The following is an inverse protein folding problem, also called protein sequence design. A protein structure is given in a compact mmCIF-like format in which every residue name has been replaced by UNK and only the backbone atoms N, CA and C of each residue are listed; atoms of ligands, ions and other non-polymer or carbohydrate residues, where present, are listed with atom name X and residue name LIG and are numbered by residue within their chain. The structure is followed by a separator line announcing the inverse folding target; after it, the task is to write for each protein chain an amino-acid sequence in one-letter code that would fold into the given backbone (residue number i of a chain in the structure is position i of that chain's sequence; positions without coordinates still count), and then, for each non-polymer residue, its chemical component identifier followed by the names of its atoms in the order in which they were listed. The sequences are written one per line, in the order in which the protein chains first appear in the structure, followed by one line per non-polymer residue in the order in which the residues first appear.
data_IF_482827379896
#
_entry.id   IF_482827379896
#
_cell.length_a   1.000
_cell.length_b   1.000
_cell.length_c   1.000
_cell.angle_alpha   90.00
_cell.angle_beta   90.00
_cell.angle_gamma   90.00
#
_symmetry.space_group_name_H-M   'P 1'
#
loop_
_entity.id
_entity.type
_entity.pdbx_description
1 polymer ?
#
# COMPACT_ATOMS: atom_id res chain seq x y z
N UNK A 1 -5.04 3.14 13.29
CA UNK A 1 -6.01 3.28 12.19
C UNK A 1 -4.51 2.64 11.10
N UNK A 2 -4.67 1.46 10.48
CA UNK A 2 -3.26 0.63 9.78
C UNK A 2 -4.67 0.28 8.49
N UNK A 3 -3.21 0.55 7.43
CA UNK A 3 -3.45 -0.07 5.94
C UNK A 3 -3.11 0.57 4.94
N UNK A 4 -2.67 0.63 4.03
CA UNK A 4 -2.79 0.61 2.75
C UNK A 4 -1.67 -0.21 1.35
N UNK A 5 -1.75 -0.79 0.60
CA UNK A 5 -1.14 -0.84 -0.31
C UNK A 5 -1.53 -0.58 -2.00
N UNK A 6 -0.50 -0.76 -2.31
CA UNK A 6 -0.15 0.38 -3.61
C UNK A 6 -0.05 -1.24 -4.91
N UNK A 7 -0.64 -0.69 -6.05
CA UNK A 7 -0.64 -0.76 -7.15
C UNK A 7 -0.10 0.03 -8.50
N UNK A 8 1.15 -0.40 -8.71
CA UNK A 8 1.72 0.66 -10.00
C UNK A 8 1.20 0.19 -11.14
N UNK A 9 0.66 1.78 -11.85
CA UNK A 9 -0.08 1.43 -13.51
C UNK A 9 0.97 0.74 -14.54
N UNK A 10 0.28 0.22 -15.34
CA UNK A 10 0.64 -0.25 -16.62
C UNK A 10 1.52 0.86 -17.67
N UNK A 11 2.25 0.48 -18.20
CA UNK A 11 2.64 1.21 -19.59
C UNK A 11 1.40 0.54 -20.47
N UNK A 12 0.85 1.24 -21.61
CA UNK A 12 0.31 0.22 -22.46
C UNK A 12 1.77 -0.26 -23.55
N UNK A 13 1.36 -1.58 -23.41
CA UNK A 13 1.99 -2.84 -24.57
C UNK A 13 1.63 -2.28 -25.93
N UNK A 14 2.35 -1.39 -26.63
CA UNK A 14 2.69 -1.78 -27.85
C UNK A 14 2.13 -3.24 -28.76
N UNK A 15 1.21 -3.53 -29.09
CA UNK A 15 0.52 -4.83 -29.67
C UNK A 15 1.77 -4.87 -31.05
N UNK A 16 2.72 -6.14 -30.99
CA UNK A 16 2.96 -6.51 -31.62
C UNK A 16 2.35 -7.70 -32.42
N UNK A 17 1.73 -7.56 -33.81
CA UNK A 17 1.25 -8.31 -34.53
C UNK A 17 1.98 -9.75 -35.20
N UNK A 18 1.93 -10.69 -34.53
CA UNK A 18 3.09 -12.15 -34.41
C UNK A 18 1.97 -13.30 -34.99
N UNK A 19 1.51 -13.61 -35.85
CA UNK A 19 1.50 -15.07 -36.06
C UNK A 19 0.73 -16.37 -36.09
N UNK A 20 -0.61 -16.69 -36.05
CA UNK A 20 -1.17 -17.58 -36.10
C UNK A 20 -0.73 -19.04 -35.60
N UNK A 21 -0.68 -19.56 -34.25
CA UNK A 21 -0.49 -20.81 -34.19
C UNK A 21 -1.43 -20.99 -33.57
N UNK A 22 -2.70 -21.64 -33.98
CA UNK A 22 -3.50 -22.56 -33.33
C UNK A 22 -3.50 -23.69 -32.54
N UNK A 23 -3.01 -23.67 -31.10
CA UNK A 23 -2.96 -24.27 -30.10
C UNK A 23 -4.79 -24.31 -29.63
N UNK A 24 -5.28 -25.30 -29.60
CA UNK A 24 -6.82 -25.48 -29.26
C UNK A 24 -6.45 -25.95 -27.70
N UNK A 25 -6.48 -25.18 -26.63
CA UNK A 25 -6.44 -25.44 -25.58
C UNK A 25 -8.33 -25.83 -25.04
N UNK A 26 -7.61 -27.28 -24.79
CA UNK A 26 -9.12 -28.19 -24.08
C UNK A 26 -9.36 -27.47 -22.58
N UNK A 27 -10.58 -27.07 -23.20
CA UNK A 27 -11.52 -26.65 -21.71
C UNK A 27 -11.57 -27.55 -20.52
N UNK A 28 -10.59 -27.56 -19.86
CA UNK A 28 -10.73 -28.57 -18.80
C UNK A 28 -11.09 -27.88 -18.05
N UNK A 29 -12.59 -27.91 -17.27
CA UNK A 29 -13.33 -27.40 -15.97
C UNK A 29 -12.63 -27.44 -15.19
N UNK A 30 -11.48 -26.26 -14.62
CA UNK A 30 -10.95 -26.25 -13.45
C UNK A 30 -11.92 -25.00 -12.79
N UNK A 31 -12.35 -25.25 -11.58
CA UNK A 31 -12.69 -24.26 -10.92
C UNK A 31 -11.84 -23.87 -10.33
N UNK A 32 -11.60 -22.44 -10.77
CA UNK A 32 -10.84 -21.89 -10.68
C UNK A 32 -11.03 -21.01 -9.28
N UNK A 33 -9.87 -21.62 -8.25
CA UNK A 33 -10.03 -21.68 -7.13
C UNK A 33 -9.95 -19.82 -6.96
N UNK A 34 -10.66 -19.32 -6.18
CA UNK A 34 -11.67 -17.73 -6.53
C UNK A 34 -9.85 -16.91 -5.11
N UNK A 35 -9.09 -16.23 -6.32
CA UNK A 35 -7.80 -15.96 -6.06
C UNK A 35 -8.17 -14.99 -5.11
N UNK A 36 -7.00 -13.84 -4.05
CA UNK A 36 -7.03 -13.33 -3.37
C UNK A 36 -7.78 -11.92 -3.20
N UNK A 37 -7.82 -11.65 -4.72
CA UNK A 37 -8.81 -10.25 -4.88
C UNK A 37 -9.83 -10.67 -4.89
N UNK A 38 -10.55 -11.73 -5.41
CA UNK A 38 -12.17 -12.00 -4.93
C UNK A 38 -12.34 -12.44 -3.78
N UNK A 39 -11.42 -13.16 -2.91
CA UNK A 39 -12.02 -13.82 -1.69
C UNK A 39 -11.32 -12.65 -0.58
N UNK A 40 -10.64 -11.70 -1.10
CA UNK A 40 -10.21 -10.56 -0.12
C UNK A 40 -10.42 -9.22 -0.48
N UNK A 41 -10.46 -8.86 -1.68
CA UNK A 41 -10.78 -7.11 -1.58
C UNK A 41 -11.74 -6.66 -2.02
N UNK A 42 -12.04 -7.47 -3.28
CA UNK A 42 -13.41 -7.10 -3.82
C UNK A 42 -14.75 -7.91 -3.43
N UNK A 43 -15.92 -7.43 -3.53
CA UNK A 43 -17.02 -8.11 -2.97
C UNK A 43 -17.96 -8.26 -4.87
N UNK A 44 -17.48 -7.72 -5.89
CA UNK A 44 -18.04 -8.31 -7.03
C UNK A 44 -17.17 -8.80 -7.86
N UNK A 45 -17.65 -9.16 -8.76
CA UNK A 45 -16.82 -10.62 -9.93
C UNK A 45 -15.44 -9.25 -10.46
N UNK A 46 -14.80 -10.75 -10.64
CA UNK A 46 -13.25 -9.88 -11.63
C UNK A 46 -13.66 -9.36 -12.28
N UNK A 47 -14.62 -9.55 -13.66
CA UNK A 47 -14.26 -8.84 -14.53
C UNK A 47 -15.23 -7.87 -14.72
N UNK A 48 -16.36 -7.53 -13.61
CA UNK A 48 -16.75 -6.35 -13.73
C UNK A 48 -15.85 -5.22 -12.97
N UNK A 49 -15.16 -5.97 -11.84
CA UNK A 49 -14.20 -4.81 -11.30
C UNK A 49 -12.96 -4.84 -12.49
N UNK A 50 -12.40 -5.08 -13.31
CA UNK A 50 -11.66 -5.34 -14.06
C UNK A 50 -12.04 -3.99 -15.62
N UNK A 51 -13.52 -4.04 -15.66
CA UNK A 51 -13.76 -2.92 -16.78
C UNK A 51 -15.08 -2.06 -16.13
N UNK A 52 -15.27 -1.65 -15.10
CA UNK A 52 -16.18 -0.79 -13.95
C UNK A 52 -15.27 0.01 -13.00
N UNK A 53 -14.66 -0.66 -12.52
CA UNK A 53 -14.00 0.21 -11.67
C UNK A 53 -12.48 -0.08 -11.64
N UNK A 54 -11.31 -0.65 -11.84
CA UNK A 54 -10.17 -0.70 -12.07
C UNK A 54 -9.54 0.63 -13.01
N UNK A 55 -8.44 1.76 -12.39
CA UNK A 55 -8.56 3.09 -12.75
C UNK A 55 -9.61 3.87 -13.63
N UNK A 56 -10.42 3.97 -12.97
CA UNK A 56 -11.92 4.30 -13.10
C UNK A 56 -12.98 5.15 -11.94
N UNK A 57 -13.32 4.39 -11.17
CA UNK A 57 -14.13 4.58 -9.97
C UNK A 57 -13.17 3.62 -8.72
N UNK A 58 -13.66 4.37 -7.34
CA UNK A 58 -13.40 3.90 -6.69
C UNK A 58 -14.37 2.67 -6.00
N UNK A 59 -14.28 1.69 -5.53
CA UNK A 59 -14.68 0.89 -5.10
C UNK A 59 -15.07 0.25 -3.37
N UNK A 60 -15.78 1.04 -2.60
CA UNK A 60 -15.49 0.76 -1.19
C UNK A 60 -16.53 -1.11 -0.74
N UNK A 61 -15.58 -1.98 -0.61
CA UNK A 61 -15.95 -3.42 -0.12
C UNK A 61 -15.79 -3.23 1.14
N UNK A 62 -17.35 -3.83 1.93
CA UNK A 62 -17.44 -3.98 3.47
C UNK A 62 -17.81 -5.52 3.09
N UNK A 63 -16.47 -6.16 3.86
CA UNK A 63 -16.14 -7.49 4.10
C UNK A 63 -16.65 -7.71 5.44
N UNK A 64 -17.09 -9.18 6.05
CA UNK A 64 -17.44 -9.32 7.57
C UNK A 64 -16.10 -9.94 8.50
N UNK A 65 -14.89 -10.02 7.22
CA UNK A 65 -13.84 -10.75 7.75
C UNK A 65 -12.97 -9.26 8.19
N UNK A 66 -11.74 -9.61 9.00
CA UNK A 66 -10.42 -9.15 9.24
C UNK A 66 -9.12 -9.23 8.71
N UNK A 67 -8.46 -8.42 8.48
CA UNK A 67 -6.86 -8.73 7.74
C UNK A 67 -6.08 -8.81 8.95
N UNK A 68 -6.13 -9.42 10.21
CA UNK A 68 -5.27 -9.28 11.22
C UNK A 68 -4.34 -10.54 11.35
N UNK A 69 -4.99 -11.84 10.14
CA UNK A 69 -3.82 -12.98 9.68
C UNK A 69 -3.05 -12.22 8.86
N UNK A 70 -2.75 -10.69 8.08
CA UNK A 70 -2.00 -10.48 7.37
C UNK A 70 -0.60 -9.20 8.22
N UNK A 71 -1.39 -9.03 8.70
CA UNK A 71 -0.53 -7.84 9.88
C UNK A 71 -1.58 -7.35 11.51
N UNK A 72 -0.95 -7.03 12.06
CA UNK A 72 -1.61 -6.32 13.11
C UNK A 72 -0.65 -5.46 13.91
N UNK A 73 -1.05 -4.63 14.96
CA UNK A 73 -0.66 -3.85 15.70
C UNK A 73 0.48 -4.70 16.17
N UNK A 74 1.00 -5.80 16.83
CA UNK A 74 1.75 -6.68 17.26
C UNK A 74 2.60 -6.46 16.68
N UNK A 75 2.48 -6.70 15.28
CA UNK A 75 3.40 -6.83 14.39
C UNK A 75 4.00 -5.58 13.86
N UNK A 76 3.23 -4.11 14.44
CA UNK A 76 4.27 -3.00 14.31
C UNK A 76 5.39 -2.93 15.08
N UNK A 77 4.91 -3.27 16.73
CA UNK A 77 5.73 -3.29 17.76
C UNK A 77 7.32 -4.50 17.36
N UNK A 78 6.71 -5.42 16.79
CA UNK A 78 8.18 -6.19 16.57
C UNK A 78 8.85 -5.99 15.14
N UNK A 79 8.13 -5.05 14.51
CA UNK A 79 9.28 -4.56 13.24
C UNK A 79 9.82 -3.53 13.27
N UNK A 80 9.10 -2.67 14.58
CA UNK A 80 10.04 -1.26 15.11
C UNK A 80 10.90 -1.64 16.33
N UNK A 81 10.65 -2.59 16.91
CA UNK A 81 11.19 -2.96 18.28
C UNK A 81 12.64 -3.64 18.26
N UNK A 82 12.01 -4.97 17.41
CA UNK A 82 12.88 -6.24 17.15
C UNK A 82 13.59 -6.26 16.02
N UNK A 83 13.13 -5.95 14.87
CA UNK A 83 13.78 -6.24 13.29
C UNK A 83 14.90 -5.69 13.22
N UNK A 84 15.75 -4.72 14.12
CA UNK A 84 16.50 -4.01 13.76
C UNK A 84 16.20 -2.77 12.64
N UNK A 85 15.24 -2.45 12.17
CA UNK A 85 14.84 -1.65 10.75
C UNK A 85 15.66 -0.48 10.62
N UNK A 86 16.16 0.32 9.69
CA UNK A 86 16.33 1.30 9.26
C UNK A 86 15.69 1.95 8.26
N UNK A 87 15.76 3.07 8.37
CA UNK A 87 15.46 4.08 7.03
C UNK A 87 16.12 3.33 5.64
N UNK A 88 15.08 3.38 4.37
CA UNK A 88 14.08 3.90 4.36
C UNK A 88 12.80 3.48 4.98
N UNK A 89 12.52 2.17 5.39
CA UNK A 89 11.93 1.13 5.79
C UNK A 89 10.82 1.46 6.69
N UNK A 90 10.78 2.94 6.92
CA UNK A 90 10.24 3.57 8.18
C UNK A 90 10.28 5.36 7.73
N UNK A 91 9.00 6.00 7.71
CA UNK A 91 8.82 7.08 7.37
C UNK A 91 7.87 7.84 8.95
N UNK A 92 8.29 9.15 9.19
CA UNK A 92 7.11 9.38 10.19
C UNK A 92 6.44 11.00 9.27
N UNK A 93 5.46 10.99 9.42
CA UNK A 93 5.15 11.85 8.57
C UNK A 93 3.58 13.01 9.62
N UNK A 94 3.49 14.35 9.76
CA UNK A 94 3.00 15.05 10.80
C UNK A 94 2.27 16.24 10.31
N UNK A 95 0.96 16.46 10.19
CA UNK A 95 0.08 17.54 9.60
C UNK A 95 0.69 18.10 8.37
N UNK A 96 0.75 16.80 7.55
CA UNK A 96 1.30 16.67 5.73
C UNK A 96 2.80 17.10 5.63
N UNK A 97 3.35 17.04 6.65
CA UNK A 97 5.13 17.32 6.50
C UNK A 97 5.65 15.95 6.67
N UNK A 98 7.07 15.46 5.54
CA UNK A 98 7.31 14.09 6.14
C UNK A 98 8.66 15.01 7.52
N UNK A 99 8.64 14.77 8.78
CA UNK A 99 9.60 14.41 9.31
C UNK A 99 10.94 14.25 9.32
N UNK A 100 11.83 14.62 9.54
CA UNK A 100 13.73 14.11 8.94
C UNK A 100 14.26 12.98 9.85
N UNK A 101 14.69 12.33 9.13
CA UNK A 101 15.49 11.02 9.95
C UNK A 101 15.26 11.11 10.94
N UNK A 102 16.06 12.12 11.21
CA UNK A 102 16.51 12.27 12.87
C UNK A 102 15.86 12.37 13.75
N UNK A 103 14.59 12.85 13.60
CA UNK A 103 13.67 12.79 14.48
C UNK A 103 13.21 11.27 15.25
N UNK A 104 13.52 10.33 14.56
CA UNK A 104 13.27 8.60 14.36
C UNK A 104 14.27 7.53 14.95
N UNK A 105 15.51 8.21 14.47
CA UNK A 105 16.74 7.39 14.56
C UNK A 105 17.65 7.82 15.15
N UNK A 106 18.85 6.84 15.67
CA UNK A 106 19.84 6.76 16.64
C UNK A 106 20.99 5.95 15.83
N UNK A 107 21.83 6.26 16.45
CA UNK A 107 23.54 5.42 15.89
C UNK A 107 22.76 4.26 16.78
N UNK A 108 23.34 3.02 16.05
CA UNK A 108 23.30 1.95 16.70
C UNK A 108 24.29 0.92 16.28
N UNK A 109 24.33 -0.61 15.93
CA UNK A 109 25.38 -1.80 15.27
C UNK A 109 26.40 -2.56 16.19
N UNK A 110 26.13 -3.43 16.04
CA UNK A 110 27.38 -4.02 17.08
C UNK A 110 28.41 -4.47 16.17
N UNK A 111 29.88 -4.04 16.69
CA UNK A 111 30.90 -4.20 15.63
C UNK A 111 30.90 -3.36 14.21
N UNK A 112 29.60 -3.07 13.82
CA UNK A 112 29.98 -1.95 12.52
C UNK A 112 29.11 -0.82 13.37
N UNK A 113 29.10 0.41 12.58
CA UNK A 113 28.36 1.61 13.10
C UNK A 113 27.34 1.66 11.95
N UNK A 114 26.28 1.48 12.46
CA UNK A 114 24.83 2.15 11.32
C UNK A 114 24.53 3.43 12.20
N UNK A 115 23.91 4.46 10.85
CA UNK A 115 23.86 5.83 11.77
C UNK A 115 22.09 6.01 11.73
N UNK A 116 21.41 5.11 11.24
CA UNK A 116 19.67 5.40 10.86
C UNK A 116 19.59 4.26 11.14
N UNK A 117 19.20 3.63 12.25
CA UNK A 117 18.51 2.71 13.06
C UNK A 117 17.47 3.71 13.81
N UNK A 118 16.23 2.34 13.29
CA UNK A 118 14.95 3.02 13.91
C UNK A 118 15.33 2.84 15.65
N UNK A 119 14.69 3.95 16.33
CA UNK A 119 14.76 4.36 17.93
C UNK A 119 13.33 4.19 18.05
N UNK A 120 12.49 3.07 18.72
CA UNK A 120 11.98 2.71 18.79
C UNK A 120 10.77 4.05 20.39
N UNK A 121 11.92 3.85 20.89
CA UNK A 121 11.77 5.36 21.82
C UNK A 121 11.04 6.53 21.32
N UNK A 122 11.86 7.05 20.15
CA UNK A 122 11.33 8.19 19.62
C UNK A 122 10.45 8.16 18.61
N UNK A 123 9.84 6.63 17.62
CA UNK A 123 9.07 6.88 17.39
C UNK A 123 7.49 6.78 18.03
N UNK A 124 7.52 5.72 19.20
CA UNK A 124 6.51 5.91 19.80
C UNK A 124 6.11 7.66 20.45
N UNK A 125 7.19 8.19 21.16
CA UNK A 125 7.04 9.34 21.67
C UNK A 125 6.02 10.46 20.22
N UNK A 126 7.19 10.33 19.04
CA UNK A 126 6.27 10.82 17.51
C UNK A 126 5.04 10.28 17.30
N UNK A 127 4.12 9.02 17.39
CA UNK A 127 2.69 8.66 17.47
C UNK A 127 2.33 9.30 18.72
N UNK A 128 2.82 9.22 19.83
CA UNK A 128 1.83 9.69 20.99
C UNK A 128 1.29 11.58 20.39
N UNK A 129 2.45 12.10 20.03
CA UNK A 129 2.32 13.32 19.27
C UNK A 129 1.41 13.66 18.79
N UNK A 130 1.16 12.46 18.18
CA UNK A 130 -0.44 13.07 16.95
C UNK A 130 0.59 12.46 15.41
N UNK A 131 2.17 12.25 15.20
CA UNK A 131 1.88 11.76 14.23
C UNK A 131 1.84 10.52 13.57
N UNK A 132 1.86 10.46 12.06
CA UNK A 132 1.87 8.80 11.70
C UNK A 132 2.94 8.48 11.31
N UNK A 133 3.21 6.99 11.65
CA UNK A 133 4.04 5.87 11.23
C UNK A 133 3.55 5.66 9.64
N UNK A 134 4.32 5.35 8.88
CA UNK A 134 4.48 4.67 7.57
C UNK A 134 5.58 3.89 7.66
N UNK A 135 5.21 2.30 7.79
CA UNK A 135 6.44 1.47 7.65
C UNK A 135 6.10 1.00 5.93
N UNK A 136 7.31 1.45 5.28
CA UNK A 136 7.48 0.77 3.85
C UNK A 136 7.71 -0.46 3.39
N UNK A 137 7.56 -0.83 2.19
CA UNK A 137 7.96 -2.14 1.95
C UNK A 137 7.58 -3.63 2.83
N UNK A 138 6.59 -3.79 3.42
CA UNK A 138 5.61 -4.73 3.93
C UNK A 138 6.06 -5.87 3.00
N UNK A 139 5.77 -5.86 1.83
CA UNK A 139 6.31 -7.25 0.91
C UNK A 139 7.69 -7.32 0.80
N UNK A 140 8.48 -6.89 1.57
CA UNK A 140 10.08 -7.57 1.50
C UNK A 140 10.59 -7.89 3.30
N UNK A 141 9.41 -7.46 4.46
CA UNK A 141 9.78 -7.56 5.64
C UNK A 141 8.95 -7.74 6.77
N UNK A 142 7.79 -8.71 6.22
CA UNK A 142 6.50 -9.17 6.65
C UNK A 142 6.14 -10.72 5.61
N UNK A 143 6.23 -11.81 6.61
CA UNK A 143 6.21 -12.76 5.03
C UNK A 143 4.46 -12.59 4.85
N UNK A 144 3.74 -12.39 6.29
CA UNK A 144 2.28 -12.98 5.38
C UNK A 144 1.41 -11.81 4.74
N UNK A 145 2.41 -10.51 4.51
CA UNK A 145 2.12 -9.59 3.43
C UNK A 145 2.89 -10.04 2.39
N UNK A 146 4.24 -10.69 2.06
CA UNK A 146 4.86 -11.16 1.66
C UNK A 146 3.83 -11.93 0.37
N UNK A 147 3.43 -12.92 0.97
CA UNK A 147 3.18 -13.95 0.59
C UNK A 147 1.39 -13.58 -0.27
N UNK A 148 0.57 -12.58 0.46
CA UNK A 148 -0.25 -11.88 0.19
C UNK A 148 -0.12 -10.92 -1.45
N UNK A 149 0.74 -10.18 -1.10
CA UNK A 149 1.26 -9.30 -2.15
C UNK A 149 1.41 -10.22 -3.82
N UNK A 150 2.45 -11.12 -3.23
CA UNK A 150 2.46 -12.24 -4.37
C UNK A 150 1.56 -12.64 -5.06
N UNK A 151 0.56 -13.42 -4.49
CA UNK A 151 -0.39 -13.61 -4.96
C UNK A 151 -1.13 -12.81 -5.85
N UNK A 152 -1.64 -11.46 -5.52
CA UNK A 152 -2.12 -10.51 -5.75
C UNK A 152 -1.27 -10.05 -6.85
N UNK A 153 -0.02 -9.77 -7.10
CA UNK A 153 0.38 -9.36 -8.12
C UNK A 153 0.31 -10.87 -9.35
N UNK A 154 0.62 -11.74 -9.14
CA UNK A 154 0.03 -12.35 -9.84
C UNK A 154 -1.40 -12.23 -10.97
N UNK A 155 -2.36 -12.14 -9.95
CA UNK A 155 -3.64 -12.07 -10.38
C UNK A 155 -3.68 -11.19 -11.14
N UNK A 156 -3.24 -9.97 -10.64
CA UNK A 156 -3.31 -8.76 -11.62
C UNK A 156 -2.88 -8.48 -12.37
N UNK A 157 -1.29 -9.44 -12.85
CA UNK A 157 -0.33 -8.93 -14.09
C UNK A 157 0.48 -7.81 -13.62
N UNK A 158 0.59 -7.20 -12.13
CA UNK A 158 1.36 -6.01 -12.09
C UNK A 158 2.01 -6.22 -10.73
N UNK A 159 3.08 -5.43 -10.67
CA UNK A 159 3.58 -5.49 -9.18
C UNK A 159 2.65 -4.77 -8.25
N UNK A 160 2.82 -5.34 -6.76
CA UNK A 160 2.43 -4.81 -5.90
C UNK A 160 3.37 -4.45 -5.01
N UNK A 161 3.36 -3.19 -4.01
CA UNK A 161 4.01 -2.63 -3.07
C UNK A 161 2.76 -2.86 -1.58
N UNK A 162 3.53 -2.78 -0.89
CA UNK A 162 2.26 -3.00 0.56
C UNK A 162 3.38 -1.58 1.64
N UNK A 163 2.79 -0.94 1.87
CA UNK A 163 2.78 -0.28 3.24
C UNK A 163 1.86 -0.41 3.82
N UNK A 164 2.28 -0.22 5.45
CA UNK A 164 1.40 0.41 6.47
C UNK A 164 1.08 1.89 6.83
N UNK A 165 0.41 2.22 7.53
CA UNK A 165 0.06 3.80 7.84
C UNK A 165 -0.38 3.46 9.44
N UNK A 166 -0.10 4.23 10.67
CA UNK A 166 -0.39 3.76 11.86
C UNK A 166 -0.49 5.44 12.23
N UNK A 167 -1.70 5.70 12.53
CA UNK A 167 -2.64 7.04 12.96
C UNK A 167 -3.05 7.47 13.94
N UNK A 168 -2.58 8.13 15.41
CA UNK A 168 -3.44 7.88 16.34
C UNK A 168 -4.68 8.54 15.92
N UNK A 169 -5.28 8.47 17.06
CA UNK A 169 -6.81 8.98 16.98
C UNK A 169 -7.15 10.29 16.77
N UNK A 170 -7.72 10.87 15.93
CA UNK A 170 -7.93 11.98 15.73
C UNK A 170 -6.52 12.93 14.88
N UNK A 171 -6.38 12.26 14.22
CA UNK A 171 -5.02 12.77 13.56
C UNK A 171 -4.90 12.80 12.39
N UNK A 172 -4.14 13.46 11.58
CA UNK A 172 -4.13 13.27 9.79
C UNK A 172 -2.19 12.89 9.46
N UNK A 173 -2.10 12.21 8.50
CA UNK A 173 -0.76 12.09 8.53
C UNK A 173 -0.80 12.92 7.18
N UNK A 174 -1.05 12.95 5.83
CA UNK A 174 -1.02 13.58 4.79
C UNK A 174 -2.03 14.39 4.68
N UNK A 175 -1.59 15.13 3.77
CA UNK A 175 -2.73 16.37 3.36
C UNK A 175 -3.40 15.75 1.97
N UNK A 176 -4.43 16.67 1.33
CA UNK A 176 -5.19 16.00 0.01
C UNK A 176 -3.83 15.62 -1.07
N UNK A 177 -3.87 15.08 -1.76
CA UNK A 177 -3.23 14.10 -2.99
C UNK A 177 -3.96 13.35 -3.87
N UNK A 178 -3.58 12.67 -4.79
CA UNK A 178 -3.45 11.80 -5.57
C UNK A 178 -1.71 11.13 -5.73
N UNK A 179 -2.28 9.71 -5.87
CA UNK A 179 -1.19 8.57 -6.72
C UNK A 179 -1.30 8.98 -7.75
N UNK A 180 0.14 8.42 -8.69
CA UNK A 180 0.20 7.98 -9.68
C UNK A 180 0.37 6.34 -10.11
N UNK A 181 -1.02 5.47 -9.07
CA UNK A 181 -0.80 4.25 -9.13
C UNK A 181 -2.14 3.88 -8.75
N UNK A 182 -3.10 2.58 -8.90
CA UNK A 182 -3.95 2.02 -8.32
C UNK A 182 -3.83 2.01 -7.04
N UNK A 183 -4.52 2.11 -5.46
CA UNK A 183 -4.26 1.51 -4.46
C UNK A 183 -5.42 0.88 -4.13
N UNK A 184 -5.23 -0.06 -2.95
CA UNK A 184 -6.07 -1.00 -2.37
C UNK A 184 -5.78 -0.40 -1.05
N UNK A 185 -7.10 -0.10 -0.51
CA UNK A 185 -6.75 0.34 0.95
C UNK A 185 -7.13 -0.73 2.10
N UNK A 186 -6.96 -1.50 2.52
CA UNK A 186 -7.17 -2.54 3.77
C UNK A 186 -6.78 -1.95 5.01
N UNK A 187 -8.24 -2.25 5.76
CA UNK A 187 -8.29 -0.90 6.85
C UNK A 187 -8.43 -2.56 7.86
N UNK A 188 -7.08 -2.37 8.61
CA UNK A 188 -6.86 -3.30 9.78
C UNK A 188 -7.09 -3.23 11.06
N UNK A 189 -7.22 -2.05 11.56
CA UNK A 189 -7.24 -1.92 13.02
C UNK A 189 -8.45 -0.06 12.95
N UNK A 190 -9.08 -0.33 14.12
CA UNK A 190 -9.60 1.01 14.02
C UNK A 190 -10.58 1.63 12.67
N UNK A 191 -10.65 3.20 12.85
CA UNK A 191 -11.74 3.30 11.59
C UNK A 191 -10.81 4.41 11.05
N UNK A 192 -10.91 4.95 9.80
CA UNK A 192 -10.54 6.06 9.21
C UNK A 192 -11.22 6.39 7.77
N UNK A 193 -11.65 7.47 7.91
CA UNK A 193 -12.45 8.75 7.08
C UNK A 193 -11.77 8.53 5.96
N UNK A 194 -12.51 8.62 4.50
CA UNK A 194 -11.73 8.51 3.68
C UNK A 194 -12.68 10.52 2.78
N UNK A 195 -11.85 11.17 2.36
CA UNK A 195 -12.80 12.16 1.82
C UNK A 195 -12.28 11.97 0.10
N UNK A 196 -12.82 11.35 -0.88
CA UNK A 196 -12.59 11.07 -2.34
C UNK A 196 -12.96 12.56 -3.06
N UNK A 197 -12.26 12.88 -3.77
CA UNK A 197 -12.15 14.18 -4.40
C UNK A 197 -12.41 13.55 -6.52
N UNK A 198 -13.59 14.05 -7.01
CA UNK A 198 -13.05 14.33 -8.40
C UNK A 198 -11.67 14.32 -8.61
N UNK A 199 -11.28 13.40 -9.49
CA UNK A 199 -9.70 13.68 -10.07
C UNK A 199 -9.42 14.94 -11.13
N UNK A 200 -8.20 15.93 -10.61
CA UNK A 200 -7.77 16.85 -10.97
C UNK A 200 -6.99 16.76 -12.18
N UNK A 201 -6.20 15.19 -11.92
CA UNK A 201 -5.44 14.63 -13.31
C UNK A 201 -6.19 13.50 -13.52
N UNK A 202 -6.76 13.32 -14.46
CA UNK A 202 -7.23 11.76 -14.86
C UNK A 202 -5.84 10.97 -15.31
N UNK A 203 -6.29 9.61 -14.89
CA UNK A 203 -5.10 8.73 -15.35
C UNK A 203 -3.87 9.21 -15.42
N UNK A 204 -3.45 9.78 -14.06
CA UNK A 204 -1.65 10.40 -14.19
C UNK A 204 -1.17 9.50 -14.52
N UNK A 205 -0.26 9.50 -15.30
CA UNK A 205 1.56 8.69 -15.87
C UNK A 205 2.37 9.21 -14.43
N UNK A 206 3.34 8.53 -14.54
CA UNK A 206 4.40 8.26 -13.68
C UNK A 206 5.13 9.35 -13.05
N UNK A 207 5.19 9.92 -14.39
CA UNK A 207 5.81 11.26 -14.37
C UNK A 207 5.05 12.38 -14.40
N UNK A 208 3.83 12.16 -13.54
CA UNK A 208 3.20 13.60 -13.34
C UNK A 208 2.64 13.67 -11.99
N UNK A 209 3.78 13.72 -10.86
CA UNK A 209 3.18 13.61 -9.42
C UNK A 209 2.30 14.62 -9.49
N UNK A 210 1.77 14.86 -7.76
CA UNK A 210 0.94 15.63 -7.42
C UNK A 210 1.37 16.90 -7.19
N UNK A 211 2.81 16.83 -6.66
CA UNK A 211 3.68 17.53 -6.58
C UNK A 211 3.33 19.09 -7.58
N UNK A 212 2.99 18.68 -8.98
CA UNK A 212 3.10 19.75 -9.92
C UNK A 212 1.42 20.37 -10.50
N UNK A 213 0.69 19.48 -9.65
CA UNK A 213 -0.77 19.13 -10.07
C UNK A 213 -1.90 20.53 -8.48
N UNK A 214 -0.83 20.49 -7.50
CA UNK A 214 -1.33 21.23 -6.39
C UNK A 214 -2.04 22.44 -6.22
N UNK A 215 -2.23 23.00 -7.40
CA UNK A 215 -2.43 24.47 -7.33
C UNK A 215 -4.07 24.04 -7.80
N UNK A 216 -3.96 22.89 -8.17
CA UNK A 216 -5.69 22.66 -8.71
C UNK A 216 -6.83 22.55 -7.57
N UNK A 217 -6.40 22.01 -6.47
CA UNK A 217 -7.07 21.73 -5.42
C UNK A 217 -6.85 23.03 -4.44
N UNK A 218 -7.84 23.73 -4.50
CA UNK A 218 -8.18 25.02 -3.40
C UNK A 218 -9.15 24.31 -2.62
#
# INVERSE_FOLDING_TARGET
TAGLMEVPMAEPTEAVEGEDSSYRIQDSGVETDAGVLETRLIDIGREKFASEIWGRAPLLTRRAGTFTDLFSVEAVDELISRRGLRTPFLRVAKDGTTLPDSSFTSPGGVGATISDQLDDTMLWRNLADGATLVLQALHRTWEPISQFGTALSDELGHPVQVNAYITPPRNQGFSHHYDVHDVFVVQIEGTKRWVIHEPVHPAPLRNQPWTDHRPAVA
#
